data_IF_719948295193
#
_entry.id   IF_719948295193
#
_cell.length_a   1.000
_cell.length_b   1.000
_cell.length_c   1.000
_cell.angle_alpha   90.00
_cell.angle_beta   90.00
_cell.angle_gamma   90.00
#
_symmetry.space_group_name_H-M   'P 1'
#
loop_
_entity.id
_entity.type
_entity.pdbx_description
1 polymer ?
#
# COMPACT_ATOMS: atom_id res chain seq x y z
N UNK A 1 -17.01 23.19 -14.10
CA UNK A 1 -17.76 22.50 -13.49
C UNK A 1 -18.09 21.40 -13.70
N UNK A 2 -18.89 20.09 -13.18
CA UNK A 2 -19.01 19.01 -13.46
C UNK A 2 -20.49 19.18 -13.90
N UNK A 3 -21.91 19.14 -15.05
CA UNK A 3 -23.13 18.56 -15.01
C UNK A 3 -23.33 17.31 -14.36
N UNK A 4 -24.63 17.10 -13.59
CA UNK A 4 -25.44 15.88 -13.37
C UNK A 4 -26.18 15.69 -13.76
N UNK A 5 -27.17 16.25 -14.60
CA UNK A 5 -28.17 16.10 -15.30
C UNK A 5 -28.32 14.26 -15.41
N UNK A 6 -29.16 13.79 -15.22
CA UNK A 6 -29.56 12.83 -15.89
C UNK A 6 -28.87 11.50 -14.42
N UNK A 7 -28.19 11.79 -12.85
CA UNK A 7 -27.88 11.36 -12.04
C UNK A 7 -28.83 11.18 -11.02
N UNK A 8 -29.49 9.77 -11.07
CA UNK A 8 -30.20 9.33 -9.33
C UNK A 8 -29.75 8.26 -8.91
N UNK A 9 -29.40 8.95 -7.29
CA UNK A 9 -28.78 8.13 -6.11
C UNK A 9 -29.98 7.37 -5.71
N UNK A 10 -30.73 7.15 -6.14
CA UNK A 10 -32.14 5.58 -5.91
C UNK A 10 -31.46 4.52 -6.77
N UNK A 11 -30.66 4.70 -8.05
CA UNK A 11 -30.45 3.86 -8.48
C UNK A 11 -28.78 3.45 -8.50
N UNK A 12 -28.28 3.77 -7.79
CA UNK A 12 -26.59 3.67 -7.44
C UNK A 12 -26.74 3.18 -5.76
N UNK A 13 -26.33 2.24 -5.88
CA UNK A 13 -26.18 1.89 -4.33
C UNK A 13 -24.61 2.77 -3.79
N UNK A 14 -25.05 3.50 -2.99
CA UNK A 14 -23.69 3.72 -2.08
C UNK A 14 -22.57 2.89 -2.16
N UNK A 15 -21.18 3.35 -2.40
CA UNK A 15 -19.93 2.44 -2.44
C UNK A 15 -20.02 2.05 -0.84
N UNK A 16 -19.94 0.25 -0.86
CA UNK A 16 -19.54 -0.03 0.45
C UNK A 16 -18.36 0.41 1.18
N UNK A 17 -18.40 0.34 2.60
CA UNK A 17 -16.81 0.74 3.12
C UNK A 17 -16.14 -0.19 2.77
N UNK A 18 -14.86 0.59 2.23
CA UNK A 18 -13.68 0.71 2.16
C UNK A 18 -12.94 0.10 3.19
N UNK A 19 -13.17 -1.24 3.69
CA UNK A 19 -12.59 -1.59 5.22
C UNK A 19 -11.01 -1.93 4.82
N UNK A 20 -10.73 -1.30 5.68
CA UNK A 20 -9.09 -1.83 5.54
C UNK A 20 -8.36 -2.74 5.84
N UNK A 21 -7.72 -3.13 5.32
CA UNK A 21 -7.11 -4.55 4.67
C UNK A 21 -6.62 -4.76 6.22
N UNK A 22 -6.35 -6.13 6.56
CA UNK A 22 -4.99 -7.07 7.36
C UNK A 22 -4.05 -6.19 7.11
N UNK A 23 -3.06 -6.36 8.28
CA UNK A 23 -1.63 -6.26 8.24
C UNK A 23 -1.05 -7.17 8.10
N UNK A 24 -0.27 -6.92 6.71
CA UNK A 24 0.62 -8.25 6.22
C UNK A 24 1.43 -7.31 4.90
N UNK A 25 2.05 -8.11 4.39
CA UNK A 25 2.88 -8.35 2.92
C UNK A 25 2.20 -8.51 1.80
N UNK A 26 2.22 -7.59 0.64
CA UNK A 26 1.18 -7.87 -0.08
C UNK A 26 2.18 -7.55 -1.39
N UNK A 27 1.82 -8.26 -2.44
CA UNK A 27 2.52 -7.23 -3.64
C UNK A 27 1.68 -6.36 -4.75
N UNK A 28 2.51 -5.29 -4.88
CA UNK A 28 1.64 -3.84 -4.92
C UNK A 28 2.24 -3.71 -6.65
N UNK A 29 1.75 -3.02 -7.32
CA UNK A 29 2.85 -2.43 -8.43
C UNK A 29 1.77 -0.74 -8.40
N UNK A 30 2.77 0.34 -8.34
CA UNK A 30 2.36 1.63 -8.19
C UNK A 30 1.58 1.81 -9.98
N UNK A 31 0.19 2.50 -9.68
CA UNK A 31 -0.53 3.06 -11.49
C UNK A 31 -0.76 4.04 -11.01
N UNK A 32 -0.19 4.95 -10.04
CA UNK A 32 -0.34 6.43 -10.48
C UNK A 32 0.82 7.31 -9.71
N UNK A 33 0.83 8.04 -10.40
CA UNK A 33 1.98 9.59 -9.40
C UNK A 33 1.25 10.45 -9.92
N UNK A 34 1.30 11.50 -9.27
CA UNK A 34 0.83 13.37 -8.83
C UNK A 34 1.43 14.10 -7.81
N UNK A 35 2.13 15.08 -8.14
CA UNK A 35 2.91 15.93 -7.54
C UNK A 35 1.42 16.91 -7.08
N UNK A 36 1.07 16.83 -5.51
CA UNK A 36 -0.04 17.80 -5.21
C UNK A 36 0.98 18.75 -4.13
N UNK A 37 -0.11 19.75 -4.04
CA UNK A 37 0.67 21.04 -3.26
C UNK A 37 -0.08 20.37 -1.83
N UNK A 38 0.77 20.33 -0.30
CA UNK A 38 0.27 20.50 1.00
C UNK A 38 -0.61 20.69 1.37
N UNK A 39 -1.08 20.56 2.49
CA UNK A 39 -2.64 21.47 2.64
C UNK A 39 -2.63 22.87 3.54
N UNK A 40 -1.19 22.95 3.85
CA UNK A 40 -0.92 24.46 3.78
C UNK A 40 -0.64 25.59 2.85
N UNK A 41 -0.17 24.60 1.76
CA UNK A 41 0.29 25.41 0.66
C UNK A 41 1.65 25.93 0.97
N UNK A 42 2.63 25.56 1.54
CA UNK A 42 4.19 25.93 1.74
C UNK A 42 5.11 24.96 0.87
N UNK A 43 4.76 23.62 0.16
CA UNK A 43 5.51 22.73 -0.65
C UNK A 43 4.51 21.70 -1.50
N UNK A 44 5.07 21.00 -1.87
CA UNK A 44 4.39 19.84 -2.66
C UNK A 44 4.57 18.36 -1.65
N UNK A 45 3.95 17.63 -2.42
CA UNK A 45 3.87 16.06 -2.10
C UNK A 45 3.71 15.47 -3.36
N UNK A 46 4.82 14.39 -3.41
CA UNK A 46 4.59 13.08 -4.41
C UNK A 46 3.79 12.02 -3.71
N UNK A 47 2.32 12.12 -4.39
CA UNK A 47 1.54 10.86 -4.06
C UNK A 47 1.51 9.50 -5.14
N UNK A 48 1.83 8.04 -4.41
CA UNK A 48 1.55 7.56 -4.70
C UNK A 48 0.88 6.73 -5.05
N UNK A 49 0.32 6.07 -6.17
CA UNK A 49 -1.26 5.21 -6.09
C UNK A 49 -0.37 3.77 -5.99
N UNK A 50 -0.61 2.69 -4.98
CA UNK A 50 0.01 1.77 -5.07
C UNK A 50 -1.63 0.41 -4.95
N UNK A 51 -1.27 -0.29 -6.41
CA UNK A 51 -2.33 -1.56 -6.42
C UNK A 51 -2.06 -2.41 -6.46
N UNK A 52 -2.66 -3.26 -5.15
CA UNK A 52 -2.47 -4.43 -4.65
C UNK A 52 -3.13 -5.61 -5.99
N UNK A 53 -1.84 -6.46 -6.32
CA UNK A 53 -2.03 -7.21 -7.85
C UNK A 53 -1.82 -8.57 -7.66
N UNK A 54 -1.91 -8.92 -6.16
CA UNK A 54 -1.97 -10.60 -6.01
C UNK A 54 -2.93 -10.71 -4.63
N UNK A 55 -3.19 -12.21 -4.08
CA UNK A 55 -4.00 -12.21 -3.29
C UNK A 55 -5.47 -12.07 -3.45
N UNK A 56 -5.94 -12.37 -2.17
CA UNK A 56 -7.51 -11.92 -1.84
C UNK A 56 -8.14 -10.77 -2.01
N UNK A 57 -7.07 -9.82 -1.89
CA UNK A 57 -6.95 -8.15 -1.59
C UNK A 57 -6.79 -7.39 -3.08
N UNK A 58 -6.75 -8.51 -4.08
CA UNK A 58 -6.34 -7.92 -5.07
C UNK A 58 -7.17 -6.39 -6.04
N UNK A 59 -6.88 -5.69 -6.44
CA UNK A 59 -7.15 -3.99 -6.59
C UNK A 59 -7.66 -3.46 -5.87
N UNK A 60 -7.54 -3.87 -4.77
CA UNK A 60 -7.70 -2.82 -3.53
C UNK A 60 -6.12 -1.45 -3.71
N UNK A 61 -6.89 -0.19 -3.51
CA UNK A 61 -5.77 0.94 -3.44
C UNK A 61 -4.90 1.16 -2.37
N UNK A 62 -4.20 1.43 -2.23
CA UNK A 62 -3.45 2.43 -0.95
C UNK A 62 -2.09 3.35 -1.75
N UNK A 63 -2.37 4.40 -0.99
CA UNK A 63 -1.84 5.67 -0.99
C UNK A 63 -0.86 5.65 -0.23
N UNK A 64 0.44 6.59 -0.90
CA UNK A 64 1.37 6.72 0.27
C UNK A 64 1.70 8.38 -0.33
N UNK A 65 2.24 9.39 1.02
CA UNK A 65 2.55 10.92 0.09
C UNK A 65 4.08 11.07 0.73
N UNK A 66 4.28 11.34 -0.43
CA UNK A 66 6.17 11.73 -0.06
C UNK A 66 6.24 13.18 0.12
N UNK A 67 6.57 14.29 1.19
CA UNK A 67 6.77 15.38 1.28
C UNK A 67 8.00 15.62 0.73
N UNK A 68 8.27 15.63 -0.46
CA UNK A 68 9.69 15.48 -1.30
C UNK A 68 10.23 17.09 -1.33
N UNK A 69 9.09 18.09 -1.03
CA UNK A 69 9.14 19.81 -0.98
C UNK A 69 8.49 20.24 -0.05
N UNK A 70 9.06 20.57 1.31
CA UNK A 70 8.18 21.12 1.95
C UNK A 70 9.44 21.94 3.13
N UNK A 71 9.07 23.28 3.71
CA UNK A 71 10.28 24.05 4.71
C UNK A 71 10.35 22.88 5.79
N UNK A 72 9.80 22.10 6.40
CA UNK A 72 10.33 20.87 7.55
C UNK A 72 11.14 20.00 6.41
N UNK A 73 12.42 20.39 7.14
CA UNK A 73 13.35 19.73 6.70
C UNK A 73 13.58 17.95 6.97
N UNK A 74 13.06 17.60 8.13
CA UNK A 74 12.61 16.41 9.01
C UNK A 74 11.92 15.48 7.84
N UNK A 75 10.70 16.39 7.51
CA UNK A 75 9.87 15.93 6.42
C UNK A 75 10.48 15.38 5.41
N UNK A 76 10.97 16.19 4.67
CA UNK A 76 11.88 16.07 3.56
C UNK A 76 12.85 15.10 3.68
N UNK A 77 13.43 14.62 4.67
CA UNK A 77 14.44 13.82 4.80
C UNK A 77 13.87 12.68 5.16
N UNK A 78 12.88 12.77 5.78
CA UNK A 78 11.65 10.86 5.84
C UNK A 78 11.20 10.48 4.29
N UNK A 79 11.02 11.65 3.76
CA UNK A 79 10.05 11.21 2.52
C UNK A 79 11.35 10.97 1.03
N UNK A 80 12.83 11.35 1.62
CA UNK A 80 13.51 10.99 0.38
C UNK A 80 13.87 9.61 1.08
N UNK A 81 14.25 9.16 2.02
CA UNK A 81 14.45 7.88 2.56
C UNK A 81 13.61 6.75 2.13
N UNK A 82 11.81 7.51 2.01
CA UNK A 82 10.99 6.43 1.97
C UNK A 82 11.26 6.00 0.37
N UNK A 83 11.32 7.06 -0.41
CA UNK A 83 11.57 6.97 -2.24
C UNK A 83 13.06 6.20 -2.18
N UNK A 84 13.57 6.49 -1.78
CA UNK A 84 15.15 5.39 -1.50
C UNK A 84 14.93 3.88 -1.36
N UNK A 85 13.62 3.62 -0.60
CA UNK A 85 13.07 2.44 -0.27
C UNK A 85 12.69 1.68 -1.17
N UNK A 86 11.56 2.77 -1.75
CA UNK A 86 10.31 2.35 -2.91
C UNK A 86 11.86 1.92 -4.14
N UNK A 87 12.49 2.61 -4.53
CA UNK A 87 14.01 2.32 -5.99
C UNK A 87 14.48 1.79 -5.51
N UNK A 88 14.46 0.52 -4.74
CA UNK A 88 15.59 -0.62 -4.42
C UNK A 88 14.40 -1.37 -4.16
N UNK A 89 13.08 -1.62 -3.55
CA UNK A 89 12.06 -2.29 -3.73
C UNK A 89 11.93 -2.77 -5.15
N UNK A 90 11.84 -1.61 -6.14
CA UNK A 90 11.45 -2.10 -7.49
C UNK A 90 12.47 -2.24 -8.51
N UNK A 91 13.79 -2.26 -8.06
CA UNK A 91 15.17 -2.30 -8.52
C UNK A 91 15.80 -1.08 -9.34
N UNK A 92 15.17 -0.01 -9.80
CA UNK A 92 15.28 1.76 -10.14
C UNK A 92 16.12 2.59 -9.05
N UNK A 93 17.40 2.14 -9.36
CA UNK A 93 18.05 2.99 -8.01
C UNK A 93 18.17 4.91 -8.61
N UNK A 94 18.55 4.74 -9.69
CA UNK A 94 18.53 6.33 -9.83
C UNK A 94 17.05 6.59 -10.93
N UNK A 95 15.96 6.98 -10.60
CA UNK A 95 14.87 7.02 -11.56
C UNK A 95 14.80 8.96 -11.92
N UNK A 96 14.29 9.19 -13.16
CA UNK A 96 14.57 10.47 -13.69
C UNK A 96 13.20 11.14 -13.28
N UNK A 97 12.04 9.95 -13.96
CA UNK A 97 10.63 10.56 -13.52
C UNK A 97 9.76 9.96 -12.95
N UNK A 98 8.92 10.05 -11.80
CA UNK A 98 8.28 9.17 -11.03
C UNK A 98 7.66 8.20 -12.04
N UNK A 99 7.21 8.06 -12.97
CA UNK A 99 6.46 7.23 -14.43
C UNK A 99 7.96 6.11 -13.97
N UNK A 100 9.01 6.35 -14.02
CA UNK A 100 9.79 5.28 -14.41
C UNK A 100 9.65 4.15 -13.23
N UNK A 101 8.94 4.23 -12.00
CA UNK A 101 8.72 3.48 -10.52
C UNK A 101 7.43 2.37 -11.32
N UNK A 102 6.49 3.13 -12.07
CA UNK A 102 4.94 2.43 -12.69
C UNK A 102 5.27 1.64 -13.20
N UNK A 103 4.06 -0.11 -12.54
CA UNK A 103 3.91 -0.82 -13.17
C UNK A 103 5.02 -2.20 -12.50
N UNK A 104 5.65 -1.40 -11.93
CA UNK A 104 7.05 -2.57 -10.86
C UNK A 104 6.17 -3.53 -9.99
N UNK A 105 6.67 -4.67 -9.60
CA UNK A 105 6.48 -4.98 -9.11
C UNK A 105 6.81 -5.29 -7.40
N UNK A 106 6.89 -4.60 -6.46
CA UNK A 106 6.84 -4.79 -5.21
C UNK A 106 6.43 -5.18 -3.97
N UNK A 107 7.14 -5.17 -3.20
CA UNK A 107 6.08 -6.18 -1.55
C UNK A 107 6.16 -5.23 -1.05
N UNK A 108 4.78 -4.31 -0.37
CA UNK A 108 4.76 -3.30 0.59
C UNK A 108 4.07 -4.03 1.77
N UNK A 109 4.70 -3.50 3.29
CA UNK A 109 4.26 -3.71 4.32
C UNK A 109 3.56 -3.01 4.75
N UNK A 110 2.26 -3.51 4.62
CA UNK A 110 0.98 -2.87 5.15
C UNK A 110 0.74 -3.18 6.90
N UNK A 111 0.24 -2.02 7.47
CA UNK A 111 0.06 -1.45 8.66
C UNK A 111 -1.19 -1.33 9.11
N UNK A 112 -2.22 -1.51 9.86
CA UNK A 112 -3.37 -1.02 10.57
C UNK A 112 -2.79 0.52 11.98
N UNK A 113 -3.18 1.50 11.18
CA UNK A 113 -3.29 2.71 12.12
C UNK A 113 -4.26 3.47 12.49
N UNK A 114 -5.06 3.47 14.13
CA UNK A 114 -5.67 3.77 14.49
C UNK A 114 -5.48 5.42 14.27
N UNK A 115 -6.70 5.94 13.49
CA UNK A 115 -6.35 7.49 13.50
C UNK A 115 -7.06 8.26 14.94
N UNK A 116 -6.69 9.31 15.54
CA UNK A 116 -6.53 9.74 16.58
C UNK A 116 -7.82 10.40 17.18
N UNK A 117 -7.90 10.96 15.64
CA UNK A 117 -9.29 11.72 15.73
C UNK A 117 -10.58 11.52 15.52
N UNK A 118 -10.67 10.10 15.06
CA UNK A 118 -12.06 8.69 14.56
C UNK A 118 -11.86 8.05 14.82
N UNK A 119 -10.82 7.72 15.51
CA UNK A 119 -10.64 5.96 16.23
C UNK A 119 -10.79 5.11 14.81
N UNK A 120 -10.83 5.36 13.96
CA UNK A 120 -10.88 4.98 12.95
C UNK A 120 -9.41 4.04 12.58
N UNK A 121 -9.52 2.47 11.87
CA UNK A 121 -8.24 1.89 11.44
C UNK A 121 -7.70 2.47 9.65
N UNK A 122 -6.96 2.48 9.63
CA UNK A 122 -6.67 2.82 8.37
C UNK A 122 -4.90 2.13 8.08
N UNK A 123 -5.29 1.82 6.66
CA UNK A 123 -4.11 1.16 6.28
C UNK A 123 -3.17 2.47 5.87
N UNK A 124 -1.77 1.39 6.41
CA UNK A 124 -0.54 2.98 5.78
C UNK A 124 0.66 1.91 5.86
N UNK A 125 1.27 2.05 4.54
CA UNK A 125 2.83 1.23 4.42
C UNK A 125 3.56 1.78 5.39
N UNK A 126 4.67 0.73 5.64
CA UNK A 126 5.86 0.86 6.84
C UNK A 126 6.88 0.63 6.00
N UNK A 127 6.76 -0.04 4.85
CA UNK A 127 8.12 -0.62 4.51
C UNK A 127 7.84 -1.51 2.93
N UNK A 128 9.01 -1.32 2.38
CA UNK A 128 9.11 -1.96 1.05
C UNK A 128 10.29 -2.80 0.80
N UNK A 129 10.00 -4.14 0.29
CA UNK A 129 10.82 -5.26 0.13
C UNK A 129 10.84 -5.34 -1.24
N UNK A 130 11.99 -5.97 -2.31
CA UNK A 130 12.06 -6.75 -3.98
C UNK A 130 10.71 -7.53 -3.43
N UNK A 131 9.97 -7.58 -4.53
CA UNK A 131 9.41 -8.93 -4.74
C UNK A 131 10.29 -9.81 -4.46
N UNK A 132 10.03 -11.08 -3.21
CA UNK A 132 11.04 -11.72 -3.14
C UNK A 132 10.38 -13.05 -4.65
N UNK A 133 11.19 -13.27 -5.61
CA UNK A 133 11.08 -14.81 -6.60
C UNK A 133 11.23 -15.79 -6.11
N UNK A 134 9.93 -16.34 -4.99
CA UNK A 134 10.16 -17.59 -4.52
C UNK A 134 8.96 -18.16 -4.89
N UNK A 135 9.71 -19.18 -5.84
CA UNK A 135 8.44 -20.42 -6.01
C UNK A 135 8.32 -20.72 -4.87
N UNK A 136 6.66 -20.85 -5.14
CA UNK A 136 5.64 -22.05 -4.64
C UNK A 136 5.96 -22.07 -3.41
N UNK A 137 5.76 -21.32 -2.21
CA UNK A 137 5.57 -21.88 -0.68
C UNK A 137 4.20 -21.98 -0.81
N UNK A 138 3.53 -23.02 -1.03
CA UNK A 138 2.51 -23.45 -0.91
C UNK A 138 2.24 -23.47 0.19
N UNK A 139 0.79 -23.48 1.03
CA UNK A 139 0.18 -23.35 2.37
C UNK A 139 -0.60 -24.68 2.38
N UNK A 140 0.57 -26.02 2.69
CA UNK A 140 0.02 -27.13 3.18
C UNK A 140 -0.15 -26.92 4.43
N UNK A 141 -1.52 -26.66 4.50
CA UNK A 141 -2.68 -26.86 6.05
C UNK A 141 -2.80 -28.20 5.40
N UNK A 142 -2.65 -29.38 5.82
CA UNK A 142 -3.13 -30.38 6.45
C UNK A 142 -2.01 -31.34 7.14
N UNK A 143 -2.68 -31.76 8.18
CA UNK A 143 -2.38 -32.83 9.03
C UNK A 143 -2.35 -32.37 10.56
N UNK A 144 -4.12 -33.00 10.87
CA UNK A 144 -4.34 -33.00 12.68
C UNK A 144 -3.33 -34.64 12.50
N UNK A 145 -2.60 -34.50 13.29
CA UNK A 145 -2.08 -36.06 14.03
C UNK A 145 -2.19 -36.39 15.47
N UNK A 146 -3.24 -36.85 15.84
CA UNK A 146 -3.53 -37.24 17.29
C UNK A 146 -2.41 -38.27 16.96
N UNK A 147 -1.63 -38.70 18.75
CA UNK A 147 -0.75 -39.53 19.27
C UNK A 147 -1.24 -39.98 20.80
N UNK A 148 -2.15 -40.31 20.97
CA UNK A 148 -2.47 -41.24 22.00
C UNK A 148 -1.31 -42.18 22.59
N UNK A 149 -0.22 -41.80 23.52
CA UNK A 149 0.84 -42.50 23.80
C UNK A 149 0.46 -44.04 24.36
N UNK A 150 1.17 -44.76 24.01
CA UNK A 150 0.86 -46.45 24.49
C UNK A 150 2.04 -47.24 24.68
N UNK A 151 2.73 -47.16 25.79
CA UNK A 151 3.54 -48.43 26.15
C UNK A 151 3.63 -48.81 27.56
N UNK A 152 2.49 -49.87 27.57
CA UNK A 152 2.03 -50.74 28.38
C UNK A 152 3.55 -52.19 28.23
N UNK A 153 4.27 -51.91 28.79
CA UNK A 153 4.67 -53.43 29.41
C UNK A 153 5.99 -53.57 30.64
#
# INVERSE_FOLDING_TARGET
MANLQGFDANTVEPADDLEPIPAGKYVAVIVDSEMKPTKSGTGNYLQLTFQIVEGEYANRLLWVRLNLDNPNATAVEIARRELSAICRSVGVLVPTDSTDLHNLPCMIHVRLKRRNDTGELQNEIKGYSKRDSVASKTLETTSASSTDAPWKR
#
